data_IF_934474457476
#
_entry.id   IF_934474457476
#
_cell.length_a   1.000
_cell.length_b   1.000
_cell.length_c   1.000
_cell.angle_alpha   90.00
_cell.angle_beta   90.00
_cell.angle_gamma   90.00
#
_symmetry.space_group_name_H-M   'P 1'
#
loop_
_entity.id
_entity.type
_entity.pdbx_description
1 polymer ?
#
# COMPACT_ATOMS: atom_id res chain seq x y z
N UNK A 1 -26.63 4.27 -4.57
CA UNK A 1 -25.23 4.94 -4.19
C UNK A 1 -24.72 4.62 -2.67
N UNK A 2 -24.36 3.00 -2.48
CA UNK A 2 -23.86 2.75 -1.59
C UNK A 2 -22.62 3.43 -1.26
N UNK A 3 -22.47 4.39 0.14
CA UNK A 3 -21.41 4.69 0.55
C UNK A 3 -20.60 3.32 1.54
N UNK A 4 -19.84 2.36 0.91
CA UNK A 4 -19.50 1.65 1.27
C UNK A 4 -17.67 2.76 1.71
N UNK A 5 -18.35 3.19 2.85
CA UNK A 5 -16.64 3.87 3.43
C UNK A 5 -16.59 3.02 4.56
N UNK A 6 -16.64 1.85 4.43
CA UNK A 6 -15.67 0.72 5.32
C UNK A 6 -15.00 -0.47 4.41
N UNK A 7 -13.70 -0.11 4.26
CA UNK A 7 -12.92 -0.71 3.14
C UNK A 7 -12.75 -2.22 4.00
N UNK A 8 -12.98 -2.78 5.29
CA UNK A 8 -13.19 -4.32 5.99
C UNK A 8 -14.42 -4.65 5.27
N UNK A 9 -15.52 -4.29 5.25
CA UNK A 9 -16.44 -5.10 4.38
C UNK A 9 -15.87 -5.06 3.03
N UNK A 10 -15.63 -3.66 2.02
CA UNK A 10 -15.16 -4.14 1.02
C UNK A 10 -14.29 -5.12 0.31
N UNK A 11 -13.32 -5.45 1.26
CA UNK A 11 -11.87 -6.25 1.53
C UNK A 11 -12.73 -7.70 1.16
N UNK A 12 -14.09 -7.93 2.16
CA UNK A 12 -14.62 -9.45 1.64
C UNK A 12 -14.77 -9.83 0.22
N UNK A 13 -15.44 -8.82 -0.77
CA UNK A 13 -15.83 -8.57 -2.17
C UNK A 13 -14.98 -8.72 -2.85
N UNK A 14 -14.51 -8.91 -4.11
CA UNK A 14 -14.05 -8.68 -5.18
C UNK A 14 -14.33 -7.17 -5.79
N UNK A 15 -15.80 -7.36 -5.72
CA UNK A 15 -16.41 -6.51 -6.73
C UNK A 15 -16.51 -5.16 -5.92
N UNK A 16 -16.73 -5.57 -4.59
CA UNK A 16 -16.73 -4.10 -3.57
C UNK A 16 -15.57 -3.02 -3.41
N UNK A 17 -14.66 -4.04 -3.48
CA UNK A 17 -13.23 -3.72 -2.77
C UNK A 17 -12.76 -2.81 -4.57
N UNK A 18 -12.92 -3.41 -5.80
CA UNK A 18 -12.66 -2.96 -7.04
C UNK A 18 -13.53 -1.32 -7.11
N UNK A 19 -14.87 -1.29 -6.76
CA UNK A 19 -15.71 0.28 -6.63
C UNK A 19 -14.84 0.88 -5.82
N UNK A 20 -14.51 0.39 -4.57
CA UNK A 20 -13.84 0.93 -3.91
C UNK A 20 -12.77 1.79 -4.39
N UNK A 21 -11.69 1.02 -4.92
CA UNK A 21 -10.34 1.54 -5.15
C UNK A 21 -10.61 2.72 -6.24
N UNK A 22 -11.37 2.03 -7.42
CA UNK A 22 -11.42 3.01 -8.42
C UNK A 22 -12.32 4.45 -8.04
N UNK A 23 -13.60 4.43 -7.04
CA UNK A 23 -13.93 5.91 -6.44
C UNK A 23 -12.89 6.25 -5.31
N UNK A 24 -12.09 5.99 -4.83
CA UNK A 24 -10.88 6.41 -4.39
C UNK A 24 -10.18 7.28 -5.15
N UNK A 25 -9.45 6.88 -6.32
CA UNK A 25 -8.55 7.37 -7.11
C UNK A 25 -9.50 8.03 -8.45
N UNK A 26 -10.77 8.53 -8.03
CA UNK A 26 -11.44 9.85 -8.53
C UNK A 26 -10.99 10.93 -7.68
N UNK A 27 -10.61 10.89 -6.63
CA UNK A 27 -10.12 12.56 -5.71
C UNK A 27 -8.90 12.12 -5.33
N UNK A 28 -7.70 11.16 -5.87
CA UNK A 28 -6.63 10.91 -5.14
C UNK A 28 -5.70 10.32 -6.33
N UNK A 29 -4.69 11.06 -6.74
CA UNK A 29 -3.74 10.43 -7.77
C UNK A 29 -2.77 9.07 -6.97
N UNK A 30 -2.82 8.92 -5.88
CA UNK A 30 -2.07 8.05 -5.68
C UNK A 30 -2.07 7.69 -4.11
N UNK A 31 -2.26 6.56 -3.52
CA UNK A 31 -2.32 5.58 -2.61
C UNK A 31 -1.17 5.50 -1.74
N UNK A 32 -0.52 5.65 -0.78
CA UNK A 32 0.74 5.94 -0.06
C UNK A 32 1.40 5.60 1.48
N UNK A 33 2.26 5.05 1.37
CA UNK A 33 2.51 4.87 3.17
C UNK A 33 3.83 4.73 3.21
N UNK A 34 4.42 4.45 4.65
CA UNK A 34 5.60 4.19 5.15
C UNK A 34 5.82 3.18 6.61
N UNK A 35 6.85 2.46 6.19
CA UNK A 35 7.55 2.19 7.42
C UNK A 35 8.87 2.20 7.67
N UNK A 36 9.31 2.45 8.86
CA UNK A 36 11.05 2.84 9.11
C UNK A 36 10.89 2.91 10.46
N UNK A 37 12.08 2.22 10.68
CA UNK A 37 12.73 2.10 11.79
C UNK A 37 14.34 2.83 11.55
N UNK A 38 15.49 2.44 13.44
CA UNK A 38 16.48 2.88 13.43
C UNK A 38 17.42 2.02 12.26
N UNK A 39 17.46 1.28 11.68
CA UNK A 39 18.15 0.63 10.54
C UNK A 39 17.42 0.83 8.74
N UNK A 40 16.38 0.65 8.99
CA UNK A 40 15.73 0.57 7.29
C UNK A 40 14.87 1.67 7.13
N UNK A 41 14.37 1.96 6.04
CA UNK A 41 13.16 2.19 5.82
C UNK A 41 12.63 1.76 4.28
N UNK A 42 11.34 1.84 4.45
CA UNK A 42 10.64 1.42 3.31
C UNK A 42 8.78 1.87 2.91
N UNK A 43 9.12 2.49 1.53
CA UNK A 43 8.12 3.72 0.95
C UNK A 43 7.49 3.20 -0.08
N UNK A 44 6.33 3.54 -0.19
CA UNK A 44 5.41 2.86 -1.45
C UNK A 44 4.48 3.85 -1.97
N UNK A 45 4.19 3.15 -2.83
CA UNK A 45 3.14 4.48 -3.68
C UNK A 45 2.34 3.73 -4.50
N UNK A 46 0.54 3.55 -5.00
CA UNK A 46 -0.03 2.89 -5.51
C UNK A 46 -0.54 3.88 -6.52
N UNK A 47 -0.75 3.68 -7.83
CA UNK A 47 -1.41 4.48 -8.66
C UNK A 47 -2.35 3.58 -9.42
N UNK A 48 -3.85 4.35 -10.27
CA UNK A 48 -4.46 3.40 -11.32
C UNK A 48 -3.94 3.71 -12.46
N UNK A 49 -3.56 2.64 -13.32
CA UNK A 49 -3.38 2.41 -14.60
C UNK A 49 -4.83 2.20 -15.58
N UNK A 50 -4.82 3.19 -17.05
CA UNK A 50 -5.52 3.22 -17.93
C UNK A 50 -6.67 1.38 -18.16
N UNK A 51 -6.41 0.40 -17.47
CA UNK A 51 -6.70 -0.76 -17.59
C UNK A 51 -6.92 -1.95 -16.69
N UNK A 52 -7.75 -1.32 -15.17
CA UNK A 52 -8.16 -1.60 -14.10
C UNK A 52 -6.74 -2.12 -13.52
N UNK A 53 -5.16 -1.69 -13.67
CA UNK A 53 -4.44 -2.33 -13.32
C UNK A 53 -3.52 -1.24 -12.26
N UNK A 54 -3.09 -1.75 -10.88
CA UNK A 54 -2.29 -0.72 -10.02
C UNK A 54 -0.46 -0.74 -10.09
N UNK A 55 -0.33 0.36 -10.58
CA UNK A 55 1.30 -0.02 -10.82
C UNK A 55 1.73 0.28 -9.11
N UNK A 56 2.32 -0.31 -8.51
CA UNK A 56 3.26 -0.08 -7.29
C UNK A 56 4.59 0.01 -7.67
N UNK A 57 4.89 0.88 -6.55
CA UNK A 57 6.51 1.09 -6.73
C UNK A 57 6.50 1.14 -5.07
N UNK A 58 7.79 0.48 -5.07
CA UNK A 58 8.66 0.18 -3.80
C UNK A 58 9.64 1.01 -3.55
N UNK A 59 10.43 1.47 -2.64
CA UNK A 59 11.25 2.53 -2.39
C UNK A 59 11.87 2.09 -1.26
N UNK A 60 12.92 1.52 -1.02
CA UNK A 60 13.97 1.01 0.97
C UNK A 60 15.58 1.07 0.67
N UNK A 61 15.80 1.42 1.66
CA UNK A 61 17.14 1.61 2.23
C UNK A 61 17.46 1.92 3.49
N UNK A 62 18.93 1.26 3.64
CA UNK A 62 18.88 1.19 5.47
C UNK A 62 19.59 2.65 6.04
N UNK A 63 19.19 3.01 6.74
CA UNK A 63 19.76 4.03 7.76
C UNK A 63 21.14 4.45 8.42
N UNK A 64 21.72 4.29 7.77
CA UNK A 64 23.80 4.01 7.92
C UNK A 64 23.64 5.61 8.75
N UNK A 65 23.99 5.01 9.92
CA UNK A 65 25.41 6.45 10.64
C UNK A 65 26.07 7.34 9.61
N UNK A 66 26.22 8.60 10.00
CA UNK A 66 26.70 9.32 8.60
C UNK A 66 28.33 9.18 8.84
N UNK A 67 28.75 8.30 9.64
CA UNK A 67 29.89 8.30 9.64
C UNK A 67 30.52 6.98 8.81
N UNK A 68 29.69 6.16 7.91
CA UNK A 68 29.97 5.23 7.89
C UNK A 68 30.84 5.52 6.02
N UNK A 69 30.57 6.61 5.29
CA UNK A 69 30.74 6.69 3.81
C UNK A 69 30.09 5.88 2.84
N UNK A 70 29.51 5.18 3.10
CA UNK A 70 29.08 4.34 1.97
C UNK A 70 27.47 5.11 1.71
N UNK A 71 27.74 5.97 0.76
CA UNK A 71 26.29 6.17 -0.03
C UNK A 71 25.60 5.15 -0.53
N UNK A 72 24.87 4.63 0.10
CA UNK A 72 24.12 3.50 0.11
C UNK A 72 22.82 3.74 -1.29
N UNK A 73 22.81 3.79 -2.25
CA UNK A 73 21.99 3.98 -3.16
C UNK A 73 20.34 3.21 -2.93
N UNK A 74 19.64 4.44 -2.51
CA UNK A 74 17.57 3.11 -2.32
C UNK A 74 17.55 2.59 -3.35
N UNK A 75 17.50 1.13 -2.93
CA UNK A 75 16.79 0.28 -4.30
C UNK A 75 15.13 0.75 -4.51
N UNK A 76 14.99 0.47 -5.56
CA UNK A 76 13.70 0.94 -6.10
C UNK A 76 12.67 -0.31 -6.94
N UNK A 77 11.98 -0.63 -6.69
CA UNK A 77 11.20 -1.24 -7.38
C UNK A 77 9.88 -1.11 -8.04
N UNK A 78 9.50 -1.80 -9.07
CA UNK A 78 8.00 -0.95 -9.83
C UNK A 78 7.26 -2.34 -10.00
N UNK A 79 6.40 -2.63 -9.56
CA UNK A 79 5.18 -3.80 -10.32
C UNK A 79 4.20 -2.77 -10.87
N UNK A 80 3.18 -4.50 -11.32
CA UNK A 80 1.80 -4.14 -12.21
C UNK A 80 0.99 -4.84 -11.40
N UNK A 81 0.26 -4.69 -11.23
CA UNK A 81 -1.10 -5.63 -10.84
C UNK A 81 -2.40 -5.77 -10.80
N UNK A 82 -3.41 -6.24 -11.04
CA UNK A 82 -4.84 -6.21 -10.81
C UNK A 82 -5.28 -5.63 -9.72
N UNK A 83 -6.55 -4.81 -9.64
CA UNK A 83 -6.90 -4.36 -8.37
C UNK A 83 -7.15 -6.19 -7.25
N UNK A 84 -7.65 -6.95 -8.20
CA UNK A 84 -7.60 -8.41 -7.04
C UNK A 84 -6.31 -9.02 -6.39
N UNK A 85 -5.62 -8.65 -7.30
CA UNK A 85 -4.23 -9.47 -6.84
C UNK A 85 -3.65 -8.21 -5.59
N UNK A 86 -4.29 -6.79 -5.88
CA UNK A 86 -3.78 -5.66 -4.50
C UNK A 86 -5.11 -6.10 -3.53
N UNK A 87 -6.05 -6.57 -3.50
CA UNK A 87 -7.26 -7.06 -2.74
C UNK A 87 -6.20 -8.24 -1.98
N UNK A 88 -5.43 -9.48 -2.74
CA UNK A 88 -4.96 -10.56 -1.89
C UNK A 88 -3.69 -10.05 -1.23
N UNK A 89 -3.22 -9.30 -1.77
CA UNK A 89 -1.74 -8.85 -0.61
C UNK A 89 -2.41 -8.14 0.50
N UNK A 90 -3.19 -7.32 0.45
CA UNK A 90 -3.86 -6.92 1.73
C UNK A 90 -4.21 -8.16 2.85
N UNK A 91 -5.19 -8.64 2.35
CA UNK A 91 -5.29 -10.38 2.84
C UNK A 91 -3.81 -11.15 3.10
N UNK A 92 -3.77 -11.40 2.14
CA UNK A 92 -2.01 -12.09 2.60
C UNK A 92 -1.11 -12.05 4.08
N UNK A 93 -1.01 -10.46 3.84
CA UNK A 93 -0.27 -10.32 4.41
C UNK A 93 -0.48 -9.95 6.02
N UNK A 94 -2.12 -10.87 6.25
CA UNK A 94 -2.51 -11.08 7.44
C UNK A 94 -2.03 -12.32 7.82
N UNK A 95 -0.91 -12.51 7.27
CA UNK A 95 -0.94 -14.30 7.76
C UNK A 95 0.75 -14.18 8.84
N UNK A 96 0.80 -13.13 9.71
CA UNK A 96 1.93 -12.94 10.39
C UNK A 96 1.50 -12.19 11.70
N UNK A 97 0.41 -12.06 12.27
CA UNK A 97 -0.13 -11.58 13.53
C UNK A 97 1.02 -11.70 14.25
N UNK A 98 1.46 -11.12 15.86
CA UNK A 98 1.09 -9.85 15.99
C UNK A 98 2.54 -8.65 15.88
N UNK A 99 1.94 -7.43 15.04
CA UNK A 99 3.26 -6.69 14.93
C UNK A 99 3.13 -5.88 13.43
N UNK A 100 1.81 -5.51 13.07
CA UNK A 100 1.76 -5.28 11.12
C UNK A 100 2.17 -4.25 11.03
N UNK A 101 3.34 -4.73 9.88
CA UNK A 101 4.01 -3.94 9.17
C UNK A 101 3.21 -4.28 7.55
N UNK A 102 2.50 -4.03 6.89
CA UNK A 102 1.98 -3.05 5.72
C UNK A 102 3.01 -2.02 5.91
N UNK A 103 3.19 -1.44 4.64
CA UNK A 103 3.42 0.60 5.10
C UNK A 103 1.99 1.69 5.06
N UNK A 104 0.93 0.94 5.92
CA UNK A 104 0.16 -0.45 6.49
C UNK A 104 -1.19 -0.32 6.69
N UNK A 105 -1.37 -1.58 5.87
CA UNK A 105 -2.32 -1.47 4.69
C UNK A 105 -2.34 0.09 4.02
N UNK A 106 -1.65 0.44 3.46
CA UNK A 106 -1.19 1.67 2.82
C UNK A 106 -2.60 3.43 3.29
N UNK A 107 -2.66 3.71 4.74
CA UNK A 107 -2.81 2.83 6.20
C UNK A 107 -3.95 2.84 6.37
N UNK A 108 -4.35 1.54 6.63
CA UNK A 108 -5.57 1.10 7.03
C UNK A 108 -6.15 1.55 5.80
N UNK A 109 -6.02 0.90 4.13
CA UNK A 109 -6.41 1.31 2.73
C UNK A 109 -5.82 2.65 3.41
N UNK A 110 -6.63 3.66 2.12
CA UNK A 110 -7.24 4.72 2.05
C UNK A 110 -8.29 4.81 3.23
N UNK A 111 -7.28 5.54 4.11
CA UNK A 111 -8.13 7.11 5.19
C UNK A 111 -9.40 6.33 5.95
N UNK A 112 -10.10 5.10 6.17
CA UNK A 112 -11.23 5.10 6.73
C UNK A 112 -10.87 4.59 8.11
N UNK A 113 -11.83 5.65 8.67
CA UNK A 113 -11.15 5.39 10.48
C UNK A 113 -12.02 4.32 10.87
N UNK A 114 -10.52 3.45 11.33
CA UNK A 114 -10.75 2.33 12.08
C UNK A 114 -11.47 2.50 13.44
N UNK A 115 -12.43 1.83 14.51
CA UNK A 115 -13.02 2.31 15.18
C UNK A 115 -12.52 1.62 16.51
#
# INVERSE_FOLDING_TARGET
MTNTTNWQVALKSQIDFRNFIEDYFQGHDELTGRYSNTAYYEYYTVRLGSSDNLQITMQTGVTAPANFGLNQVPYKDVETISIEQFRQLILNKKFAEKGVSLADAFKAVAGVPGA
#
